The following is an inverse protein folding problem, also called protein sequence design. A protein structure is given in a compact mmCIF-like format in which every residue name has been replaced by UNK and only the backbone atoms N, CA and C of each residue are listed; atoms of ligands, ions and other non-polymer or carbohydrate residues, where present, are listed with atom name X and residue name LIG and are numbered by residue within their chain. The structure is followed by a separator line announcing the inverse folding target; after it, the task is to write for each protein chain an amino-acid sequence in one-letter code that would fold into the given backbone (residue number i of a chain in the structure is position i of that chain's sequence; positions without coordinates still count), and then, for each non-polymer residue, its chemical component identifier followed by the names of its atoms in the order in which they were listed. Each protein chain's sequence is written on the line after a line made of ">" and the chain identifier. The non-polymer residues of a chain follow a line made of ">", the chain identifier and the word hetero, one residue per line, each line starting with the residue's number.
data_IF_965708757029
#
_entry.id   IF_965708757029
#
_cell.length_a   1.000
_cell.length_b   1.000
_cell.length_c   1.000
_cell.angle_alpha   90.00
_cell.angle_beta   90.00
_cell.angle_gamma   90.00
#
_symmetry.space_group_name_H-M   'P 1'
#
loop_
_entity.id
_entity.type
_entity.pdbx_description
1 polymer ?
#
# COMPACT_ATOMS: atom_id res chain seq x y z
N UNK A 1 -17.10 1.30 -10.07
CA UNK A 1 -16.03 1.56 -9.43
C UNK A 1 -15.62 0.90 -8.10
N UNK A 2 -15.30 0.15 -8.04
CA UNK A 2 -15.33 -0.59 -6.51
C UNK A 2 -14.07 -0.47 -5.29
N UNK A 3 -13.98 0.90 -5.60
CA UNK A 3 -12.93 1.17 -4.85
C UNK A 3 -12.88 2.75 -4.42
N UNK A 4 -14.43 3.69 -4.34
CA UNK A 4 -14.28 4.97 -4.19
C UNK A 4 -14.97 5.11 -2.85
N UNK A 5 -13.60 5.99 -1.90
CA UNK A 5 -13.83 6.21 -0.21
C UNK A 5 -15.26 6.91 0.00
N UNK A 6 -16.05 6.23 0.69
CA UNK A 6 -17.24 6.48 1.39
C UNK A 6 -17.21 7.67 2.43
N UNK A 7 -17.39 8.73 2.01
CA UNK A 7 -16.56 9.86 2.74
C UNK A 7 -17.86 10.13 3.80
N UNK A 8 -18.62 9.94 3.56
CA UNK A 8 -19.45 10.19 4.70
C UNK A 8 -19.93 8.76 5.84
N UNK A 9 -19.72 7.65 4.80
CA UNK A 9 -19.45 6.51 6.06
C UNK A 9 -18.07 6.22 7.00
N UNK A 10 -17.39 6.83 6.03
CA UNK A 10 -15.94 7.00 7.01
C UNK A 10 -16.09 8.21 7.94
N UNK A 11 -16.86 9.22 7.62
CA UNK A 11 -17.34 10.58 8.64
C UNK A 11 -18.15 10.09 10.28
N UNK A 12 -18.84 8.94 9.54
CA UNK A 12 -20.06 8.36 10.53
C UNK A 12 -18.81 7.85 11.88
N UNK A 13 -17.93 7.18 11.42
CA UNK A 13 -17.07 6.22 12.34
C UNK A 13 -16.23 6.75 13.07
N UNK A 14 -16.01 8.35 12.95
CA UNK A 14 -15.72 9.10 13.89
C UNK A 14 -16.13 9.56 15.41
N UNK A 15 -15.39 9.27 16.11
CA UNK A 15 -15.75 9.43 17.60
C UNK A 15 -14.89 9.80 18.56
N UNK A 16 -15.62 10.15 19.81
CA UNK A 16 -14.81 10.50 20.70
C UNK A 16 -13.84 9.77 21.61
N UNK A 17 -14.09 8.12 20.91
CA UNK A 17 -12.89 7.07 21.45
C UNK A 17 -12.12 6.81 20.19
N UNK A 18 -12.28 7.54 18.84
CA UNK A 18 -11.68 7.37 17.59
C UNK A 18 -10.08 7.95 18.39
N UNK A 19 -9.12 7.32 18.00
CA UNK A 19 -7.79 7.87 18.56
C UNK A 19 -6.82 7.54 17.73
N UNK A 20 -6.99 6.94 16.65
CA UNK A 20 -6.25 6.27 15.21
C UNK A 20 -6.57 6.03 13.88
N UNK A 21 -6.44 6.58 12.99
CA UNK A 21 -6.99 5.92 11.61
C UNK A 21 -5.45 5.46 10.78
N UNK A 22 -5.77 4.30 10.30
CA UNK A 22 -4.43 3.69 9.44
C UNK A 22 -5.23 4.08 8.11
N UNK A 23 -4.13 4.84 6.90
CA UNK A 23 -4.30 4.38 5.93
C UNK A 23 -3.10 4.39 4.70
N UNK A 24 -3.62 3.15 3.72
CA UNK A 24 -2.53 2.70 3.49
C UNK A 24 -2.95 3.14 1.26
N UNK A 25 -1.91 3.62 0.92
CA UNK A 25 -1.48 4.33 -0.05
C UNK A 25 -0.56 4.40 -0.86
N UNK A 26 0.12 3.88 -2.27
CA UNK A 26 -0.77 2.71 -2.94
C UNK A 26 -1.15 2.01 -1.56
N UNK A 27 -2.46 1.46 -2.26
CA UNK A 27 -3.28 0.91 -1.46
C UNK A 27 -2.95 -0.63 -1.28
N UNK A 28 -2.80 -1.52 -0.60
CA UNK A 28 -2.97 -2.96 -1.10
C UNK A 28 -3.57 -3.63 -0.14
N UNK A 29 -4.66 -4.68 -1.27
CA UNK A 29 -4.49 -4.92 -2.47
C UNK A 29 -4.98 -4.44 -3.33
N UNK A 30 -5.68 -3.05 -3.08
CA UNK A 30 -6.70 -2.68 -4.63
C UNK A 30 -6.00 -2.01 -5.30
N UNK A 31 -4.59 -1.39 -5.30
CA UNK A 31 -3.82 -0.90 -5.94
C UNK A 31 -4.22 0.48 -6.08
N UNK A 32 -5.41 0.99 -5.40
CA UNK A 32 -5.80 2.34 -5.48
C UNK A 32 -4.80 3.32 -4.75
N UNK A 33 -4.55 4.45 -5.39
CA UNK A 33 -4.11 5.73 -5.05
C UNK A 33 -5.21 6.97 -4.21
N UNK A 34 -4.93 7.60 -3.57
CA UNK A 34 -5.44 8.41 -2.71
C UNK A 34 -5.81 9.63 -3.16
N UNK A 35 -7.05 10.00 -4.31
CA UNK A 35 -6.45 11.62 -4.18
C UNK A 35 -6.16 12.69 -3.12
N UNK A 36 -6.45 13.77 -3.84
CA UNK A 36 -6.04 15.02 -3.19
C UNK A 36 -7.09 15.04 -2.37
N UNK A 37 -8.22 14.99 -2.89
CA UNK A 37 -9.74 15.23 -2.59
C UNK A 37 -10.10 14.38 -1.00
N UNK A 38 -9.52 13.16 -1.13
CA UNK A 38 -9.70 11.75 -0.41
C UNK A 38 -9.03 12.32 1.03
N UNK A 39 -7.48 12.75 0.76
CA UNK A 39 -6.51 13.21 1.77
C UNK A 39 -6.81 14.29 2.29
N UNK A 40 -7.44 15.12 2.03
CA UNK A 40 -8.22 16.68 2.51
C UNK A 40 -8.90 15.91 3.48
N UNK A 41 -9.92 15.32 2.81
CA UNK A 41 -11.12 14.88 4.08
C UNK A 41 -10.71 13.90 5.10
N UNK A 42 -9.94 12.74 4.92
CA UNK A 42 -9.31 12.57 5.98
C UNK A 42 -8.75 13.50 6.82
N UNK A 43 -7.66 14.02 6.62
CA UNK A 43 -6.59 15.34 7.35
C UNK A 43 -8.26 16.30 7.81
N UNK A 44 -8.85 16.37 7.84
CA UNK A 44 -10.13 17.63 8.36
C UNK A 44 -10.75 16.55 9.18
N UNK A 45 -11.08 15.15 9.14
CA UNK A 45 -11.42 14.47 10.42
C UNK A 45 -10.81 14.16 11.27
N UNK A 46 -9.20 13.65 10.73
CA UNK A 46 -8.09 14.10 12.10
C UNK A 46 -8.00 14.96 12.83
N UNK A 47 -7.75 16.37 12.08
CA UNK A 47 -8.17 17.45 12.63
C UNK A 47 -9.14 17.64 13.78
N UNK A 48 -10.85 17.41 13.51
CA UNK A 48 -11.73 17.53 13.84
C UNK A 48 -11.50 16.80 15.72
N UNK A 49 -11.35 15.69 14.92
CA UNK A 49 -11.49 14.66 16.27
C UNK A 49 -10.10 14.31 16.88
N UNK A 50 -9.10 14.94 16.45
CA UNK A 50 -7.90 14.89 17.40
C UNK A 50 -7.53 13.42 17.35
N UNK A 51 -7.52 13.40 16.36
CA UNK A 51 -7.17 11.52 15.93
C UNK A 51 -5.24 11.32 14.96
N UNK A 52 -4.64 10.87 15.21
CA UNK A 52 -3.69 10.55 15.06
C UNK A 52 -3.46 9.51 13.55
N UNK A 53 -2.98 9.75 12.46
CA UNK A 53 -2.99 9.15 11.37
C UNK A 53 -1.56 8.30 10.66
N UNK A 54 -1.60 6.98 10.73
CA UNK A 54 -0.69 6.28 10.27
C UNK A 54 -0.64 5.78 9.03
N UNK A 55 0.22 6.58 8.23
CA UNK A 55 0.38 6.43 6.70
C UNK A 55 1.47 5.56 6.09
N UNK A 56 0.66 4.40 6.02
CA UNK A 56 1.70 3.03 5.19
C UNK A 56 1.71 3.24 3.79
N UNK A 57 2.96 3.89 3.79
CA UNK A 57 3.37 4.67 2.06
C UNK A 57 4.42 3.70 1.34
N UNK A 58 4.44 2.28 1.86
CA UNK A 58 5.36 1.68 1.40
C UNK A 58 5.56 1.57 -0.28
N UNK A 59 4.72 1.89 -1.17
CA UNK A 59 4.54 1.65 -2.12
C UNK A 59 4.67 3.06 -3.13
N UNK A 60 4.87 4.11 -2.54
CA UNK A 60 4.91 4.97 -3.26
C UNK A 60 5.79 5.74 -4.14
N UNK A 61 6.70 4.62 -5.03
CA UNK A 61 7.33 4.69 -5.79
C UNK A 61 6.81 3.75 -7.24
N UNK A 62 5.21 3.22 -6.77
CA UNK A 62 4.88 2.16 -7.75
C UNK A 62 3.44 2.72 -8.11
N UNK A 63 3.75 4.35 -9.63
CA UNK A 63 2.71 4.90 -9.50
C UNK A 63 2.46 5.05 -10.94
N UNK A 64 1.49 4.04 -11.56
CA UNK A 64 1.18 4.19 -12.70
C UNK A 64 1.03 5.29 -13.59
N UNK A 65 -0.03 6.09 -13.76
CA UNK A 65 -0.72 6.91 -14.27
C UNK A 65 0.64 8.77 -14.06
N UNK A 66 1.19 9.02 -14.83
CA UNK A 66 1.94 10.54 -14.74
C UNK A 66 1.42 11.35 -14.03
N UNK A 67 -0.11 11.87 -14.73
CA UNK A 67 -1.19 12.50 -13.83
C UNK A 67 -1.32 12.52 -12.21
N UNK A 68 -0.96 11.70 -11.94
CA UNK A 68 -1.35 11.29 -10.26
C UNK A 68 0.37 10.97 -9.77
N UNK A 69 -0.17 11.79 -8.54
CA UNK A 69 1.07 11.66 -7.93
C UNK A 69 0.28 10.95 -6.55
N UNK A 70 2.17 10.41 -5.82
CA UNK A 70 2.12 9.74 -4.29
C UNK A 70 1.53 11.28 -3.84
N UNK A 71 0.86 11.58 -2.91
CA UNK A 71 0.64 12.61 -1.84
C UNK A 71 0.47 11.97 -0.38
N UNK A 72 1.47 12.68 0.09
CA UNK A 72 1.80 12.31 1.87
C UNK A 72 0.95 12.83 2.26
N UNK A 73 0.15 12.18 3.16
CA UNK A 73 -0.66 13.14 4.08
C UNK A 73 -0.06 13.86 5.04
N UNK A 74 0.98 13.64 5.40
CA UNK A 74 1.60 14.42 6.43
C UNK A 74 1.73 15.98 5.64
N UNK A 75 2.24 16.23 4.34
CA UNK A 75 2.60 17.44 4.08
C UNK A 75 1.50 17.82 3.71
N UNK A 76 0.18 17.82 4.22
CA UNK A 76 -1.13 18.48 4.38
C UNK A 76 -1.19 19.67 5.83
N UNK A 77 -2.08 20.49 5.09
CA UNK A 77 -2.17 21.54 6.49
C UNK A 77 -2.27 21.24 7.78
N UNK A 78 -1.45 20.93 8.62
CA UNK A 78 -1.84 20.61 10.32
C UNK A 78 -1.50 18.97 10.19
N UNK A 79 -1.39 18.20 9.32
CA UNK A 79 -1.59 16.80 9.06
C UNK A 79 0.40 16.19 9.58
N UNK A 80 1.23 17.20 9.67
CA UNK A 80 2.63 16.99 10.09
C UNK A 80 2.62 16.55 11.45
N UNK A 81 1.81 17.18 12.81
CA UNK A 81 1.96 17.14 13.99
C UNK A 81 1.53 15.35 14.17
N UNK A 82 0.66 15.13 13.61
CA UNK A 82 -0.24 13.77 13.65
C UNK A 82 -0.43 13.07 12.88
N UNK A 83 0.57 12.73 12.15
CA UNK A 83 1.29 11.82 11.42
C UNK A 83 2.42 10.97 11.13
N UNK A 84 2.27 9.70 11.57
CA UNK A 84 3.62 8.86 11.12
C UNK A 84 3.03 8.09 9.72
N UNK A 85 4.18 8.34 9.38
CA UNK A 85 4.54 7.94 7.56
C UNK A 85 5.55 6.58 7.68
N UNK A 86 5.32 5.41 7.31
CA UNK A 86 5.90 4.37 7.13
C UNK A 86 6.17 3.71 5.63
N UNK A 87 7.36 3.75 5.60
CA UNK A 87 8.10 3.09 4.33
C UNK A 87 9.03 2.05 4.55
N UNK A 88 9.50 1.14 3.11
CA UNK A 88 9.70 -0.02 3.15
C UNK A 88 11.07 -0.17 2.35
N UNK A 89 12.44 -0.87 2.64
CA UNK A 89 13.51 -1.19 1.64
C UNK A 89 13.21 -1.93 0.53
N UNK A 90 12.02 -2.77 1.34
CA UNK A 90 11.79 -4.14 0.54
C UNK A 90 11.37 -4.22 -0.87
N UNK A 91 10.09 -2.65 -0.43
CA UNK A 91 9.41 -2.36 -1.71
C UNK A 91 9.69 -0.97 -2.34
N UNK A 92 10.74 -0.26 -1.63
CA UNK A 92 11.69 0.94 -2.64
C UNK A 92 12.44 -0.10 -3.51
N UNK A 93 13.37 -1.17 -2.85
CA UNK A 93 14.39 -1.65 -3.83
C UNK A 93 14.21 -3.30 -4.29
N UNK A 94 12.94 -3.45 -4.30
CA UNK A 94 12.39 -4.91 -4.62
C UNK A 94 13.09 -5.98 -4.20
N UNK A 95 13.42 -5.71 -2.45
CA UNK A 95 14.54 -6.58 -1.87
C UNK A 95 13.94 -7.25 -0.51
N UNK A 96 12.85 -7.35 -0.70
CA UNK A 96 11.67 -8.32 0.67
C UNK A 96 12.68 -8.75 1.73
N UNK A 97 14.03 -9.86 1.34
CA UNK A 97 14.43 -10.07 1.93
C UNK A 97 15.44 -9.35 3.35
N UNK A 98 15.29 -7.80 2.93
CA UNK A 98 16.33 -7.13 3.65
C UNK A 98 15.84 -7.09 5.00
N UNK A 99 14.05 -6.71 5.25
CA UNK A 99 13.35 -7.02 6.39
C UNK A 99 13.57 -5.65 7.10
N UNK A 100 13.91 -4.35 6.09
CA UNK A 100 14.59 -3.01 6.91
C UNK A 100 12.95 -2.30 6.23
N UNK A 101 12.43 -1.23 7.30
CA UNK A 101 11.32 -0.51 7.19
C UNK A 101 11.80 1.06 7.84
N UNK A 102 11.19 1.89 7.49
CA UNK A 102 11.23 3.16 8.91
C UNK A 102 10.21 4.09 8.58
N UNK A 103 10.14 4.71 9.97
CA UNK A 103 9.03 5.60 10.08
C UNK A 103 9.65 7.08 10.31
N UNK A 104 8.67 7.69 9.85
CA UNK A 104 8.89 9.08 9.46
C UNK A 104 7.62 10.08 10.74
N UNK A 105 8.04 11.42 11.14
CA UNK A 105 7.19 11.87 11.82
C UNK A 105 7.51 12.72 13.08
N UNK A 106 6.38 13.23 13.65
CA UNK A 106 7.02 14.56 14.74
C UNK A 106 7.80 13.78 15.38
N UNK A 107 8.69 14.26 16.82
CA UNK A 107 9.42 14.21 17.68
C UNK A 107 8.63 13.39 18.76
N UNK A 108 7.20 14.36 19.08
CA UNK A 108 6.56 13.54 20.27
C UNK A 108 6.14 11.91 20.06
N UNK A 109 5.87 11.52 18.68
CA UNK A 109 4.92 10.68 18.67
C UNK A 109 5.87 9.38 18.09
N UNK A 110 7.34 9.75 17.68
CA UNK A 110 8.42 8.83 17.86
C UNK A 110 9.00 8.40 18.78
N UNK A 111 8.83 9.51 19.82
CA UNK A 111 8.95 9.03 21.13
C UNK A 111 8.53 7.31 21.79
N UNK A 112 7.58 7.31 21.31
CA UNK A 112 6.52 6.09 21.68
C UNK A 112 6.98 4.62 20.38
N UNK A 113 7.27 5.15 19.27
CA UNK A 113 7.91 4.37 18.75
C UNK A 113 9.24 3.99 18.69
N UNK A 114 10.26 4.76 19.33
CA UNK A 114 11.32 4.48 20.03
C UNK A 114 11.53 3.66 21.12
N UNK A 115 10.42 4.03 22.28
CA UNK A 115 10.68 3.49 23.26
C UNK A 115 9.91 1.26 22.73
N UNK A 116 8.88 1.39 22.31
CA UNK A 116 8.77 -0.12 21.78
C UNK A 116 10.13 -1.11 21.18
N UNK A 117 10.73 0.05 19.97
CA UNK A 117 11.91 -0.42 19.10
C UNK A 117 13.18 -0.83 20.28
N UNK A 118 13.36 0.20 21.21
CA UNK A 118 14.42 -0.55 22.11
C UNK A 118 13.65 -1.47 23.31
N UNK A 119 12.31 -1.90 23.35
CA UNK A 119 12.12 -3.28 24.20
C UNK A 119 11.83 -4.25 23.65
N UNK A 120 11.79 -4.70 22.47
CA UNK A 120 11.30 -5.38 21.21
C UNK A 120 12.31 -5.96 20.88
N UNK A 121 13.13 -4.52 19.83
CA UNK A 121 14.34 -5.25 18.95
C UNK A 121 15.50 -4.84 18.98
N UNK A 122 15.71 -3.71 19.91
CA UNK A 122 16.79 -2.80 20.33
C UNK A 122 17.67 -1.97 18.45
N UNK A 123 17.84 -2.97 17.45
CA UNK A 123 18.61 -2.33 16.59
C UNK A 123 17.53 -3.45 15.35
N UNK A 124 17.77 -2.83 14.00
CA UNK A 124 17.84 -3.98 12.94
C UNK A 124 19.42 -4.01 12.67
N UNK A 125 19.44 -5.23 11.62
CA UNK A 125 20.74 -5.91 11.32
C UNK A 125 21.53 -4.90 10.47
N UNK A 126 22.70 -4.66 11.06
CA UNK A 126 23.76 -3.68 10.62
C UNK A 126 23.99 -3.82 8.67
N UNK A 127 23.97 -4.77 8.46
CA UNK A 127 24.14 -5.53 7.18
C UNK A 127 22.79 -4.38 6.01
N UNK A 128 21.81 -4.71 6.69
CA UNK A 128 20.58 -4.08 5.97
C UNK A 128 20.62 -2.95 5.64
N UNK A 129 21.01 -2.12 6.97
CA UNK A 129 20.66 -0.98 6.87
C UNK A 129 21.91 -0.10 6.41
N UNK A 130 23.23 -0.47 6.12
CA UNK A 130 24.60 -0.33 5.46
C UNK A 130 23.81 -0.30 3.78
N UNK A 131 23.58 -1.69 3.89
CA UNK A 131 22.94 -1.75 1.78
C UNK A 131 22.14 -0.67 1.77
N UNK A 132 20.91 -0.46 2.51
CA UNK A 132 19.95 0.50 2.34
C UNK A 132 20.24 1.97 2.25
N UNK A 133 21.34 2.46 2.96
CA UNK A 133 22.18 3.80 3.15
C UNK A 133 22.88 3.82 1.30
N UNK A 134 23.36 2.81 0.80
CA UNK A 134 24.44 2.80 0.00
C UNK A 134 23.63 2.71 -1.54
N UNK A 135 21.89 2.20 -0.99
CA UNK A 135 21.09 2.19 -2.28
C UNK A 135 20.44 3.96 -2.42
N UNK A 136 19.75 4.52 -1.14
CA UNK A 136 19.58 5.78 -1.16
C UNK A 136 20.64 6.74 -1.52
N UNK A 137 21.60 6.84 -1.47
CA UNK A 137 22.83 7.40 -1.47
C UNK A 137 23.17 7.60 -3.43
N UNK A 138 23.12 6.44 -3.78
CA UNK A 138 23.15 5.93 -5.53
C UNK A 138 22.43 6.00 -5.66
N UNK A 139 21.19 6.13 -5.89
CA UNK A 139 19.71 6.52 -6.20
C UNK A 139 18.95 8.49 -6.13
N UNK A 140 19.80 9.00 -4.76
CA UNK A 140 19.46 10.13 -4.60
C UNK A 140 20.14 11.02 -5.69
N UNK A 141 21.52 10.63 -5.89
CA UNK A 141 22.71 11.44 -7.21
C UNK A 141 22.03 11.66 -8.16
N UNK A 142 21.22 10.70 -8.71
CA UNK A 142 20.30 10.73 -10.20
C UNK A 142 19.21 10.82 -9.61
N UNK A 143 18.17 11.34 -9.14
CA UNK A 143 16.74 10.95 -9.10
C UNK A 143 16.25 11.90 -10.04
N UNK A 144 16.81 12.68 -10.81
CA UNK A 144 16.19 13.68 -12.11
C UNK A 144 16.50 12.74 -13.42
N UNK A 145 17.51 11.80 -13.17
CA UNK A 145 17.63 10.86 -14.57
C UNK A 145 15.99 9.55 -14.12
N UNK A 146 16.36 9.56 -16.22
CA UNK A 146 15.03 8.32 -16.38
C UNK A 146 16.03 7.12 -15.65
N UNK A 147 16.87 7.09 -14.99
CA UNK A 147 17.62 6.24 -14.75
C UNK A 147 17.79 5.56 -13.55
N UNK A 148 17.50 6.53 -12.52
CA UNK A 148 16.70 6.04 -10.94
C UNK A 148 16.17 5.14 -11.25
N UNK A 149 16.17 4.48 -9.84
CA UNK A 149 15.17 3.47 -10.20
C UNK A 149 13.76 3.55 -9.26
N UNK A 150 13.81 4.98 -8.77
CA UNK A 150 12.40 5.11 -8.33
C UNK A 150 11.88 5.83 -9.60
N UNK A 151 12.19 6.19 -10.83
CA UNK A 151 11.50 6.79 -12.03
C UNK A 151 11.11 5.44 -12.79
N UNK A 152 12.08 4.53 -12.98
CA UNK A 152 12.03 3.52 -13.64
C UNK A 152 11.21 2.13 -13.43
N UNK A 153 11.18 1.51 -12.10
CA UNK A 153 10.37 1.04 -11.53
C UNK A 153 8.76 1.04 -11.88
N UNK A 154 8.31 1.96 -11.73
CA UNK A 154 6.61 1.83 -12.28
C UNK A 154 6.84 2.03 -13.52
N UNK A 155 7.22 2.03 -14.42
CA UNK A 155 7.28 1.98 -15.97
C UNK A 155 7.65 0.28 -16.35
N UNK A 156 8.59 -0.30 -15.53
CA UNK A 156 8.59 -1.51 -15.96
C UNK A 156 7.58 -2.51 -15.01
N UNK A 157 6.52 -2.20 -14.07
CA UNK A 157 5.88 -2.74 -13.66
C UNK A 157 4.50 -2.33 -14.52
N UNK A 158 4.12 -1.46 -15.38
CA UNK A 158 3.42 -0.94 -16.30
C UNK A 158 3.25 -1.99 -17.13
N UNK A 159 4.02 -2.05 -17.96
CA UNK A 159 3.80 -3.36 -19.04
C UNK A 159 3.03 -4.70 -18.55
N UNK A 160 3.89 -5.11 -17.13
CA UNK A 160 3.49 -6.28 -16.72
C UNK A 160 2.29 -6.26 -16.24
N UNK A 161 1.55 -5.46 -15.85
CA UNK A 161 0.43 -4.94 -15.17
C UNK A 161 -0.75 -5.22 -16.23
N UNK A 162 -0.70 -4.60 -17.66
CA UNK A 162 -1.53 -4.13 -18.27
C UNK A 162 -1.41 -5.82 -19.14
N UNK A 163 -0.59 -6.59 -19.49
CA UNK A 163 -0.58 -7.70 -20.08
C UNK A 163 -0.80 -8.70 -18.90
N UNK A 164 -0.94 -8.40 -17.43
CA UNK A 164 -1.99 -9.53 -16.68
C UNK A 164 -3.14 -9.25 -16.34
N UNK A 165 -3.51 -7.48 -16.73
CA UNK A 165 -4.93 -7.01 -16.72
C UNK A 165 -5.55 -8.18 -18.19
N UNK A 166 -4.69 -7.91 -19.02
CA UNK A 166 -5.39 -8.42 -20.24
C UNK A 166 -5.50 -9.88 -20.32
N UNK A 167 -4.79 -10.88 -19.82
CA UNK A 167 -5.04 -11.85 -19.58
C UNK A 167 -6.38 -12.67 -18.40
N UNK A 168 -6.27 -11.61 -17.78
CA UNK A 168 -7.41 -11.71 -16.68
C UNK A 168 -9.14 -11.57 -17.00
N UNK A 169 -9.20 -10.49 -17.92
CA UNK A 169 -9.78 -10.31 -18.90
C UNK A 169 -10.25 -11.42 -20.01
N UNK A 170 -9.57 -12.06 -20.90
CA UNK A 170 -9.31 -13.29 -21.61
C UNK A 170 -9.83 -14.46 -20.97
N UNK A 171 -9.33 -14.77 -19.26
CA UNK A 171 -9.76 -16.05 -18.49
C UNK A 171 -11.26 -15.21 -18.61
N UNK A 172 -11.92 -14.10 -19.11
CA UNK A 172 -13.17 -14.16 -18.26
C UNK A 172 -13.26 -13.28 -17.13
N UNK A 173 -12.52 -12.78 -16.36
CA UNK A 173 -12.28 -12.66 -15.33
C UNK A 173 -12.38 -10.82 -15.03
N UNK A 174 -13.13 -9.84 -14.39
CA UNK A 174 -13.15 -8.40 -13.93
C UNK A 174 -12.17 -8.07 -13.58
N UNK A 175 -10.66 -7.97 -13.48
CA UNK A 175 -9.60 -7.23 -12.80
C UNK A 175 -10.22 -5.54 -12.86
N UNK A 176 -9.53 -5.20 -11.22
CA UNK A 176 -9.30 -3.76 -11.19
C UNK A 176 -7.84 -3.34 -11.26
N UNK A 177 -8.12 -2.68 -12.24
CA UNK A 177 -7.09 -1.81 -12.88
C UNK A 177 -6.34 -1.25 -11.58
N UNK A 178 -5.24 -1.29 -11.45
CA UNK A 178 -4.76 -0.61 -9.96
C UNK A 178 -3.98 0.40 -11.01
N UNK A 179 -3.90 1.70 -9.72
CA UNK A 179 -3.28 2.67 -10.20
C UNK A 179 -1.68 2.84 -9.59
N UNK A 180 -1.77 2.48 -8.57
CA UNK A 180 -0.13 1.60 -8.01
C UNK A 180 -0.01 0.67 -6.98
N UNK A 181 1.20 0.09 -6.65
CA UNK A 181 1.86 -1.00 -6.76
C UNK A 181 1.64 -2.18 -7.15
N UNK A 182 1.81 -3.62 -6.96
CA UNK A 182 1.93 -4.47 -8.28
C UNK A 182 1.04 -5.69 -7.66
N UNK A 183 0.16 -5.36 -6.91
CA UNK A 183 -1.32 -6.53 -7.37
C UNK A 183 -2.47 -5.86 -7.98
N UNK A 184 -3.20 -7.10 -8.37
CA UNK A 184 -4.25 -6.89 -9.23
C UNK A 184 -5.23 -7.62 -8.27
N UNK A 185 -6.47 -7.09 -8.17
CA UNK A 185 -7.73 -8.06 -7.58
C UNK A 185 -7.89 -8.15 -9.03
N UNK A 186 -8.95 -9.61 -8.95
CA UNK A 186 -10.14 -9.90 -9.95
C UNK A 186 -11.10 -10.43 -9.44
N UNK A 187 -12.40 -9.82 -9.74
CA UNK A 187 -13.62 -10.68 -9.22
C UNK A 187 -13.99 -11.78 -10.57
N UNK A 188 -13.80 -13.42 -9.11
CA UNK A 188 -13.63 -14.15 -9.90
C UNK A 188 -15.82 -15.46 -9.81
N UNK A 189 -16.45 -14.25 -9.95
CA UNK A 189 -17.95 -13.98 -9.47
C UNK A 189 -18.51 -15.44 -10.25
N UNK A 190 -18.16 -14.81 -11.83
CA UNK A 190 -18.38 -15.31 -12.78
C UNK A 190 -18.29 -17.06 -12.57
N UNK A 191 -17.20 -17.42 -12.12
CA UNK A 191 -16.73 -18.98 -12.06
C UNK A 191 -16.97 -19.28 -10.67
N UNK A 192 -17.72 -18.96 -10.08
CA UNK A 192 -18.00 -19.61 -8.54
C UNK A 192 -19.15 -20.41 -8.50
N UNK A 193 -20.25 -20.51 -9.34
CA UNK A 193 -21.37 -21.24 -9.55
C UNK A 193 -21.74 -21.87 -8.35
N UNK A 194 -22.29 -22.89 -8.31
CA UNK A 194 -22.55 -23.84 -6.83
C UNK A 194 -21.49 -24.38 -6.52
N UNK A 195 -19.98 -24.42 -7.43
CA UNK A 195 -18.65 -25.03 -6.95
C UNK A 195 -18.05 -24.53 -5.67
N UNK A 196 -18.32 -23.23 -5.72
CA UNK A 196 -17.35 -22.74 -4.50
C UNK A 196 -18.43 -21.72 -3.45
N UNK A 197 -19.34 -22.21 -3.18
CA UNK A 197 -20.22 -22.23 -2.23
C UNK A 197 -19.55 -22.02 -0.95
N UNK A 198 -19.83 -21.31 -0.22
CA UNK A 198 -19.35 -20.36 1.48
C UNK A 198 -20.08 -21.99 2.44
N UNK A 199 -19.00 -22.73 3.05
CA UNK A 199 -19.63 -23.79 4.37
C UNK A 199 -18.73 -22.67 5.30
N UNK A 200 -19.07 -23.67 6.46
CA UNK A 200 -18.86 -23.33 7.96
C UNK A 200 -17.04 -23.14 7.95
N UNK A 201 -16.37 -23.95 7.07
CA UNK A 201 -14.84 -23.83 7.05
C UNK A 201 -14.20 -23.16 6.03
N UNK A 202 -14.96 -22.72 5.00
CA UNK A 202 -13.87 -22.45 4.32
C UNK A 202 -14.50 -20.68 3.49
N UNK A 203 -14.20 -19.90 3.02
CA UNK A 203 -14.85 -18.77 2.43
C UNK A 203 -14.40 -18.91 1.31
N UNK A 204 -15.40 -18.46 0.22
CA UNK A 204 -15.38 -18.91 -1.21
C UNK A 204 -14.21 -18.49 -1.97
N UNK A 205 -13.46 -17.54 -1.69
CA UNK A 205 -12.39 -17.12 -2.26
C UNK A 205 -11.00 -18.39 -2.05
N UNK A 206 -11.05 -18.31 -0.95
CA UNK A 206 -10.18 -19.82 -0.15
C UNK A 206 -10.38 -20.94 -1.16
N UNK A 207 -11.75 -21.36 -1.08
CA UNK A 207 -12.13 -22.52 -2.38
C UNK A 207 -11.25 -22.27 -3.54
N UNK A 208 -11.71 -21.29 -4.42
CA UNK A 208 -11.66 -20.62 -5.33
C UNK A 208 -9.99 -20.63 -5.62
N UNK A 209 -9.48 -20.33 -4.89
CA UNK A 209 -7.40 -20.02 -4.78
C UNK A 209 -6.91 -21.62 -4.59
N UNK A 210 -7.75 -23.10 -3.47
CA UNK A 210 -7.46 -24.08 -3.64
C UNK A 210 -7.45 -24.79 -5.35
N UNK A 211 -8.89 -24.41 -5.76
CA UNK A 211 -8.99 -25.12 -6.87
C UNK A 211 -8.19 -24.20 -8.07
N UNK A 212 -7.84 -23.29 -8.07
CA UNK A 212 -6.54 -22.90 -9.16
C UNK A 212 -5.04 -23.35 -8.55
N UNK A 213 -5.13 -23.57 -7.75
CA UNK A 213 -3.83 -24.23 -7.01
C UNK A 213 -3.72 -26.12 -7.87
N UNK A 214 -5.21 -26.79 -7.65
CA UNK A 214 -5.04 -28.20 -7.57
C UNK A 214 -5.03 -28.52 -8.83
N UNK A 215 -5.96 -27.75 -9.43
CA UNK A 215 -6.31 -28.44 -10.92
C UNK A 215 -5.99 -27.36 -11.88
N UNK A 216 -5.28 -26.05 -11.76
CA UNK A 216 -4.58 -25.30 -12.89
C UNK A 216 -2.83 -25.34 -12.60
N UNK A 217 -2.58 -25.58 -11.11
CA UNK A 217 -1.18 -25.23 -11.42
C UNK A 217 -1.31 -23.60 -11.00
N UNK A 218 -1.63 -23.03 -10.76
CA UNK A 218 -1.87 -21.46 -10.46
C UNK A 218 -2.21 -20.99 -8.62
N UNK A 219 -1.01 -19.92 -8.38
CA UNK A 219 -0.95 -19.68 -7.47
C UNK A 219 -1.61 -18.43 -7.02
N UNK A 220 -2.59 -18.01 -6.07
CA UNK A 220 -2.61 -16.49 -6.13
C UNK A 220 -2.80 -16.15 -4.38
N UNK A 221 -2.97 -15.54 -4.09
CA UNK A 221 -2.80 -14.98 -2.54
C UNK A 221 -3.97 -14.31 -2.40
#
# INVERSE_FOLDING_TARGET
>A
SHSILDKNELASMFNSRTRLIIINTPNNPVGKIFTRDELEHIANLCQKHDVICISDEVYEWIVYDENKKHIRIATLPNMWERTLTIGSAGKTFSSTGLKLGWTIGPQHLMRSCRVVHQNCVISCPTISQEVVARCFEYELKRINSSECYFNSISNEFLEKRDKFVQALKECGMKPVVPDGGYFILADYSQFAGDKFQSDADDVKDIKFVRYLTKEKEIHII
#
